data_IF_485473981043
#
_entry.id   IF_485473981043
#
_cell.length_a   1.000
_cell.length_b   1.000
_cell.length_c   1.000
_cell.angle_alpha   90.00
_cell.angle_beta   90.00
_cell.angle_gamma   90.00
#
_symmetry.space_group_name_H-M   'P 1'
#
loop_
_entity.id
_entity.type
_entity.pdbx_description
1 polymer ?
#
# COMPACT_ATOMS: atom_id res chain seq x y z
N UNK A 1 -35.95 10.81 8.06
CA UNK A 1 -36.64 11.49 9.54
C UNK A 1 -35.93 10.96 10.80
N UNK A 2 -35.30 12.65 11.32
CA UNK A 2 -34.78 13.00 11.98
C UNK A 2 -34.95 12.22 13.77
N UNK A 3 -34.38 11.12 13.89
CA UNK A 3 -34.25 10.45 15.38
C UNK A 3 -33.61 11.66 16.34
N UNK A 4 -34.46 11.80 17.26
CA UNK A 4 -33.83 12.78 18.28
C UNK A 4 -33.20 11.93 19.68
N UNK A 5 -31.73 12.47 19.66
CA UNK A 5 -31.52 11.51 20.74
C UNK A 5 -31.58 10.97 22.18
N UNK A 6 -32.88 12.22 22.38
CA UNK A 6 -33.19 12.68 23.82
C UNK A 6 -34.17 11.27 24.25
N UNK A 7 -34.64 10.77 23.34
CA UNK A 7 -35.97 9.99 23.73
C UNK A 7 -35.18 7.98 23.99
N UNK A 8 -34.65 8.42 23.99
CA UNK A 8 -34.07 6.73 24.17
C UNK A 8 -33.24 6.21 25.54
N UNK A 9 -33.40 5.28 26.44
CA UNK A 9 -32.49 5.18 27.34
C UNK A 9 -31.46 4.54 27.16
N UNK A 10 -30.41 4.76 27.97
CA UNK A 10 -29.19 4.40 28.14
C UNK A 10 -28.85 2.87 27.35
N UNK A 11 -29.37 1.80 27.37
CA UNK A 11 -29.46 0.79 27.23
C UNK A 11 -29.52 0.78 25.91
N UNK A 12 -30.64 1.38 25.34
CA UNK A 12 -31.20 1.65 23.99
C UNK A 12 -30.07 2.09 23.29
N UNK A 13 -29.37 3.30 23.91
CA UNK A 13 -28.31 3.89 23.34
C UNK A 13 -26.81 2.92 22.69
N UNK A 14 -26.81 2.28 23.70
CA UNK A 14 -25.96 1.29 23.50
C UNK A 14 -25.53 0.32 22.85
N UNK A 15 -27.08 -0.43 22.65
CA UNK A 15 -27.41 -1.30 21.50
C UNK A 15 -27.42 -0.65 20.12
N UNK A 16 -27.89 0.34 20.03
CA UNK A 16 -27.81 1.27 18.80
C UNK A 16 -26.55 1.79 18.52
N UNK A 17 -25.60 1.72 19.25
CA UNK A 17 -24.10 2.30 19.05
C UNK A 17 -23.63 0.78 18.48
N UNK A 18 -23.76 -0.29 19.34
CA UNK A 18 -23.20 -1.78 18.80
C UNK A 18 -24.01 -1.82 17.30
N UNK A 19 -24.96 -1.71 17.23
CA UNK A 19 -25.88 -2.03 15.62
C UNK A 19 -24.86 -1.13 14.80
N UNK A 20 -24.63 -0.27 15.23
CA UNK A 20 -23.78 0.92 13.90
C UNK A 20 -22.92 0.28 14.07
N UNK A 21 -21.91 -0.28 14.52
CA UNK A 21 -20.80 -0.77 14.04
C UNK A 21 -20.93 -1.92 12.94
N UNK A 22 -21.82 -2.67 13.08
CA UNK A 22 -22.15 -3.83 12.17
C UNK A 22 -22.54 -3.32 10.45
N UNK A 23 -22.94 -1.62 10.56
CA UNK A 23 -23.95 -1.20 9.25
C UNK A 23 -22.78 -0.63 8.79
N UNK A 24 -21.51 -0.32 9.15
CA UNK A 24 -20.24 0.79 8.80
C UNK A 24 -19.94 -0.59 8.34
N UNK A 25 -19.83 -1.60 8.00
CA UNK A 25 -18.36 -2.86 7.35
C UNK A 25 -19.02 -3.43 5.98
N UNK A 26 -20.29 -2.86 5.52
CA UNK A 26 -20.73 -2.87 4.09
C UNK A 26 -20.90 -1.54 3.44
N UNK A 27 -19.72 -0.48 3.25
CA UNK A 27 -20.43 0.35 2.03
C UNK A 27 -19.59 -0.51 1.13
N UNK A 28 -20.29 -0.46 -0.17
CA UNK A 28 -19.99 -0.49 -1.41
C UNK A 28 -18.81 0.66 -2.32
N UNK A 29 -18.77 1.33 -1.52
CA UNK A 29 -17.90 2.80 -2.21
C UNK A 29 -16.37 2.40 -1.83
N UNK A 30 -16.55 2.00 -0.63
CA UNK A 30 -15.48 1.91 -0.08
C UNK A 30 -14.70 0.19 -0.52
N UNK A 31 -13.97 0.36 -2.10
CA UNK A 31 -13.35 -0.58 -2.18
C UNK A 31 -12.01 -1.21 -1.36
N UNK A 32 -12.86 -1.82 -0.56
CA UNK A 32 -12.23 -2.95 0.83
C UNK A 32 -10.65 -2.87 0.48
N UNK A 33 -10.32 -2.96 -0.20
CA UNK A 33 -8.62 -3.01 -0.90
C UNK A 33 -8.09 -3.66 0.13
N UNK A 34 -8.46 -5.57 -0.13
CA UNK A 34 -7.94 -6.32 1.42
C UNK A 34 -6.47 -6.54 1.11
N UNK A 35 -5.42 -6.11 2.24
CA UNK A 35 -4.54 -6.90 2.32
C UNK A 35 -4.37 -8.12 1.34
N UNK A 36 -3.21 -8.25 0.84
CA UNK A 36 -1.91 -7.35 0.52
C UNK A 36 -2.52 -6.64 -0.49
N UNK A 37 -2.30 -5.11 -0.67
CA UNK A 37 -2.58 -4.29 -1.68
C UNK A 37 -2.66 -4.71 -3.10
N UNK A 38 -0.88 -5.32 -3.44
CA UNK A 38 -0.74 -5.15 -4.63
C UNK A 38 -0.24 -6.92 -4.88
N UNK A 39 -1.59 -7.71 -5.49
CA UNK A 39 -1.06 -8.90 -5.16
C UNK A 39 0.25 -9.36 -6.61
N UNK A 40 0.15 -8.72 -7.29
CA UNK A 40 0.85 -8.98 -8.28
C UNK A 40 1.32 -7.85 -9.56
N UNK A 41 2.47 -8.04 -10.09
CA UNK A 41 2.54 -6.72 -11.15
C UNK A 41 1.94 -6.90 -12.50
N UNK A 42 1.25 -6.09 -12.82
CA UNK A 42 -0.04 -6.06 -13.63
C UNK A 42 1.01 -6.81 -15.18
N UNK A 43 0.18 -7.16 -15.88
CA UNK A 43 0.77 -7.95 -17.28
C UNK A 43 0.96 -6.63 -18.13
N UNK A 44 1.09 -5.40 -18.05
CA UNK A 44 1.52 -4.52 -18.98
C UNK A 44 2.02 -2.97 -19.25
N UNK A 45 2.01 -3.05 -20.34
CA UNK A 45 3.56 -2.05 -20.15
C UNK A 45 3.50 -0.60 -19.47
N UNK A 46 2.03 -0.23 -19.31
CA UNK A 46 1.93 1.14 -18.55
C UNK A 46 2.27 0.78 -16.67
N UNK A 47 1.95 -0.63 -16.34
CA UNK A 47 2.11 -0.94 -14.79
C UNK A 47 3.52 -0.88 -14.80
N UNK A 48 4.33 -2.10 -16.06
CA UNK A 48 6.33 -1.86 -16.04
C UNK A 48 6.94 -0.76 -16.05
N UNK A 49 6.58 0.70 -16.73
CA UNK A 49 6.86 1.91 -16.76
C UNK A 49 6.68 2.20 -15.04
N UNK A 50 5.53 1.97 -14.45
CA UNK A 50 5.10 2.69 -13.15
C UNK A 50 6.13 1.84 -12.14
N UNK A 51 6.25 0.59 -12.19
CA UNK A 51 7.08 0.02 -11.47
C UNK A 51 8.57 0.12 -11.58
N UNK A 52 9.15 0.81 -12.92
CA UNK A 52 10.39 1.56 -12.91
C UNK A 52 10.69 3.07 -12.45
N UNK A 53 9.16 3.56 -12.43
CA UNK A 53 9.14 5.11 -11.77
C UNK A 53 9.51 5.06 -10.18
N UNK A 54 8.48 4.03 -9.68
CA UNK A 54 8.84 3.53 -7.95
C UNK A 54 10.19 2.79 -7.73
N UNK A 55 10.58 2.08 -8.52
CA UNK A 55 12.19 1.41 -8.20
C UNK A 55 13.41 2.71 -8.36
N UNK A 56 13.29 3.29 -9.40
CA UNK A 56 13.91 4.73 -9.64
C UNK A 56 14.07 5.83 -8.53
N UNK A 57 12.97 6.12 -8.04
CA UNK A 57 12.67 6.72 -7.00
C UNK A 57 13.20 6.46 -5.59
N UNK A 58 12.79 4.55 -5.51
CA UNK A 58 13.48 3.94 -4.10
C UNK A 58 15.16 4.51 -3.97
N UNK A 59 15.60 3.74 -5.11
CA UNK A 59 17.23 3.78 -5.47
C UNK A 59 17.65 5.39 -5.35
N UNK A 60 16.78 6.72 -5.86
CA UNK A 60 17.23 7.71 -5.88
C UNK A 60 17.41 7.98 -4.64
N UNK A 61 16.57 7.87 -3.35
CA UNK A 61 16.63 8.57 -2.04
C UNK A 61 17.10 7.21 -1.17
N UNK A 62 16.92 6.34 -1.21
CA UNK A 62 17.72 5.27 -0.40
C UNK A 62 18.84 4.39 -0.48
N UNK A 63 19.01 4.31 -2.08
CA UNK A 63 20.43 3.54 -2.80
C UNK A 63 19.86 2.18 -2.92
N UNK A 64 20.76 0.96 -3.19
CA UNK A 64 20.13 -0.35 -3.47
C UNK A 64 19.75 -0.96 -1.98
N UNK A 65 20.61 -1.27 -1.16
CA UNK A 65 20.48 -1.13 0.61
C UNK A 65 18.89 -0.69 0.96
N UNK A 66 18.82 0.15 0.69
CA UNK A 66 17.64 1.21 1.54
C UNK A 66 16.62 0.70 1.00
N UNK A 67 16.62 0.59 -0.64
CA UNK A 67 15.35 0.46 -1.39
C UNK A 67 15.11 -1.48 -1.14
N UNK A 68 16.04 -2.23 -1.01
CA UNK A 68 15.55 -3.71 -0.66
C UNK A 68 14.94 -4.06 0.62
N UNK A 69 15.90 -2.81 1.71
CA UNK A 69 15.31 -3.14 3.08
C UNK A 69 13.52 -2.17 2.89
N UNK A 70 13.36 -1.67 2.10
CA UNK A 70 12.25 -0.88 2.24
C UNK A 70 11.01 -1.76 1.31
N UNK A 71 11.32 -2.90 0.08
CA UNK A 71 10.72 -3.86 0.12
C UNK A 71 10.24 -4.42 0.85
N UNK A 72 11.19 -5.01 1.53
CA UNK A 72 11.08 -6.44 2.51
C UNK A 72 9.63 -5.76 3.75
N UNK A 73 9.73 -4.37 4.03
CA UNK A 73 9.35 -4.13 5.04
C UNK A 73 8.44 -3.78 4.13
N UNK A 74 7.64 -3.55 3.21
CA UNK A 74 6.43 -3.31 2.67
C UNK A 74 6.00 -4.65 2.35
N UNK A 75 6.53 -5.65 1.85
CA UNK A 75 6.17 -7.15 2.28
C UNK A 75 5.77 -7.39 3.48
N UNK A 76 6.40 -7.63 5.41
CA UNK A 76 6.41 -7.78 6.17
C UNK A 76 4.77 -7.13 6.69
N UNK A 77 4.17 -5.84 6.30
CA UNK A 77 3.33 -5.26 6.87
C UNK A 77 1.81 -5.46 5.52
N UNK A 78 2.28 -6.56 4.67
CA UNK A 78 1.34 -7.03 3.53
C UNK A 78 0.86 -5.59 2.50
N UNK A 79 1.86 -4.80 2.73
CA UNK A 79 2.01 -3.58 1.06
C UNK A 79 1.77 -4.07 0.11
N UNK A 80 2.52 -5.37 -0.57
CA UNK A 80 2.58 -6.37 -1.28
C UNK A 80 2.91 -7.64 -1.10
N UNK A 81 3.07 -8.69 -2.16
CA UNK A 81 3.02 -10.25 -1.75
C UNK A 81 4.69 -10.06 -1.82
N UNK A 82 4.57 -11.54 -0.91
CA UNK A 82 6.16 -11.88 -1.51
C UNK A 82 6.70 -12.22 -2.96
N UNK A 83 5.89 -12.67 -3.65
CA UNK A 83 6.10 -12.46 -5.46
C UNK A 83 6.23 -11.31 -5.72
N UNK A 84 5.46 -10.34 -5.32
CA UNK A 84 5.78 -8.91 -5.95
C UNK A 84 7.28 -8.16 -5.56
N UNK A 85 7.58 -8.63 -3.73
CA UNK A 85 9.05 -8.26 -3.58
C UNK A 85 10.04 -8.73 -4.26
N UNK A 86 9.82 -10.67 -4.70
CA UNK A 86 10.75 -11.36 -5.32
C UNK A 86 11.28 -9.83 -6.73
N UNK A 87 10.01 -9.91 -7.36
CA UNK A 87 9.88 -9.44 -9.22
C UNK A 87 10.82 -8.31 -8.81
N UNK A 88 10.13 -7.33 -8.14
CA UNK A 88 11.03 -5.97 -7.57
C UNK A 88 12.34 -6.14 -7.86
N UNK A 89 13.12 -6.89 -6.56
CA UNK A 89 14.43 -7.01 -6.11
C UNK A 89 14.86 -7.66 -6.65
N UNK A 90 14.61 -8.87 -7.99
CA UNK A 90 15.65 -9.18 -9.41
C UNK A 90 15.68 -7.84 -10.15
N UNK A 91 14.21 -6.78 -10.07
CA UNK A 91 15.04 -5.62 -10.57
C UNK A 91 15.97 -4.91 -10.36
N UNK A 92 15.79 -4.66 -9.00
CA UNK A 92 16.82 -4.05 -8.60
C UNK A 92 18.33 -4.18 -8.78
N UNK A 93 18.45 -5.80 -8.59
CA UNK A 93 19.40 -6.30 -9.05
C UNK A 93 20.30 -6.04 -10.30
N UNK A 94 19.44 -6.16 -11.63
CA UNK A 94 19.44 -5.58 -12.63
C UNK A 94 20.31 -4.40 -12.94
N UNK A 95 19.81 -3.42 -11.93
CA UNK A 95 19.87 -1.88 -12.22
C UNK A 95 21.12 -1.59 -11.47
N UNK A 96 21.49 -2.11 -10.25
CA UNK A 96 22.85 -2.02 -9.51
C UNK A 96 23.89 -2.47 -10.09
N UNK A 97 23.94 -3.51 -11.21
CA UNK A 97 24.84 -3.87 -11.67
C UNK A 97 25.70 -2.78 -12.85
N UNK A 98 24.65 -1.86 -12.50
CA UNK A 98 24.72 -0.93 -13.66
C UNK A 98 25.75 0.80 -12.68
N UNK A 99 25.76 0.43 -11.69
CA UNK A 99 26.38 1.36 -10.63
C UNK A 99 25.62 2.61 -10.21
N UNK A 100 24.73 1.68 -8.77
CA UNK A 100 23.83 2.77 -7.87
C UNK A 100 25.11 3.27 -6.46
N UNK A 101 23.90 4.37 -6.23
CA UNK A 101 25.28 5.25 -5.09
C UNK A 101 24.55 4.97 -4.30
N UNK A 102 25.52 5.18 -2.82
CA UNK A 102 25.13 5.46 -1.37
C UNK A 102 24.15 6.25 -0.95
N UNK A 103 22.79 5.15 -0.99
CA UNK A 103 21.87 5.91 -0.26
C UNK A 103 21.03 6.16 1.15
N UNK A 104 20.44 6.76 1.39
CA UNK A 104 20.02 7.26 2.99
C UNK A 104 19.06 6.22 3.10
N UNK A 105 18.73 6.32 4.65
CA UNK A 105 17.05 5.78 5.13
C UNK A 105 15.91 6.57 4.54
N UNK A 106 14.78 6.00 3.99
CA UNK A 106 14.16 6.47 3.64
C UNK A 106 12.75 6.61 4.52
N UNK A 107 12.08 8.60 4.14
CA UNK A 107 11.57 9.01 5.23
C UNK A 107 10.15 8.41 5.60
N UNK A 108 8.88 9.27 5.94
CA UNK A 108 7.85 9.08 6.30
C UNK A 108 7.10 9.60 5.26
N UNK A 109 7.44 10.96 4.47
CA UNK A 109 7.18 11.08 3.11
C UNK A 109 7.25 10.27 1.89
N UNK A 110 8.58 9.31 1.80
CA UNK A 110 9.12 8.96 0.71
C UNK A 110 7.84 7.41 1.09
N UNK A 111 7.81 6.79 2.09
CA UNK A 111 6.89 5.74 2.35
C UNK A 111 5.52 5.59 1.70
N UNK A 112 5.20 6.94 2.29
CA UNK A 112 3.79 7.60 1.81
C UNK A 112 3.64 7.65 0.02
N UNK A 113 4.49 8.14 -0.92
CA UNK A 113 4.73 7.97 -2.05
C UNK A 113 4.79 6.59 -2.52
N UNK A 114 5.64 5.81 -1.91
CA UNK A 114 5.41 4.41 -2.00
C UNK A 114 3.81 3.90 -2.27
N UNK A 115 3.14 4.19 -1.31
CA UNK A 115 1.94 3.27 -0.96
C UNK A 115 0.92 3.74 -2.59
N UNK A 116 1.63 5.30 -2.86
CA UNK A 116 0.68 5.87 -3.92
C UNK A 116 0.60 5.22 -4.91
N UNK A 117 2.06 4.71 -5.10
CA UNK A 117 2.83 3.66 -6.46
C UNK A 117 2.01 2.33 -6.44
N UNK A 118 1.67 1.62 -5.07
CA UNK A 118 1.10 0.42 -4.86
C UNK A 118 0.10 0.50 -5.29
N UNK A 119 -0.60 2.19 -5.16
CA UNK A 119 -2.87 1.89 -5.03
C UNK A 119 -2.17 2.11 -6.23
N UNK A 120 -1.76 2.64 -7.15
CA UNK A 120 -1.83 3.32 -8.76
C UNK A 120 -1.77 1.93 -9.10
N UNK A 121 -0.45 0.63 -9.36
CA UNK A 121 -0.49 -0.32 -9.83
C UNK A 121 -1.86 -1.80 -9.41
N UNK A 122 -2.28 -1.57 -8.11
CA UNK A 122 -3.42 -2.00 -7.65
C UNK A 122 -4.57 -1.77 -8.30
N UNK A 123 -4.35 -0.38 -8.85
CA UNK A 123 -5.99 0.21 -9.99
C UNK A 123 -5.60 -0.34 -10.98
N UNK A 124 -4.62 -0.76 -11.37
CA UNK A 124 -4.07 -1.63 -12.98
C UNK A 124 -4.68 -3.34 -12.90
N UNK A 125 -4.68 -3.37 -12.00
CA UNK A 125 -4.89 -5.34 -11.62
C UNK A 125 -6.26 -5.44 -12.41
#
# INVERSE_FOLDING_TARGET
MTINPRDYDLNELREMARKRDDVDRDDPRSENLEKPYLRGVPDTYAAEFVVFEWLEFLLMHAGYQGAAEALQYYESIDWITEDVAGQLNDYLLGIDENGSSEGSDLDVDDHMLSLVYVAKLTGMQ
#
